data_IF_532135278564
#
_entry.id   IF_532135278564
#
_cell.length_a   1.000
_cell.length_b   1.000
_cell.length_c   1.000
_cell.angle_alpha   90.00
_cell.angle_beta   90.00
_cell.angle_gamma   90.00
#
_symmetry.space_group_name_H-M   'P 1'
#
loop_
_entity.id
_entity.type
_entity.pdbx_description
1 polymer ?
#
# COMPACT_ATOMS: atom_id res chain seq x y z
N UNK A 1 13.89 -13.31 14.19
CA UNK A 1 12.47 -13.22 13.68
C UNK A 1 11.53 -13.65 12.90
N UNK A 2 12.01 -12.89 11.99
CA UNK A 2 11.12 -13.15 10.99
C UNK A 2 11.47 -14.37 10.30
N UNK A 3 12.67 -15.82 10.25
CA UNK A 3 12.27 -16.73 10.42
C UNK A 3 11.62 -17.53 11.12
N UNK A 4 11.88 -17.14 11.86
CA UNK A 4 10.71 -18.06 13.12
C UNK A 4 9.30 -17.89 12.57
N UNK A 5 8.66 -16.71 12.35
CA UNK A 5 7.41 -16.14 11.93
C UNK A 5 7.18 -17.44 10.85
N UNK A 6 7.82 -16.75 9.48
CA UNK A 6 7.59 -18.07 8.16
C UNK A 6 7.41 -18.90 8.45
N UNK A 7 8.14 -19.92 9.57
CA UNK A 7 8.05 -21.23 9.97
C UNK A 7 6.65 -21.32 10.35
N UNK A 8 6.54 -20.52 11.78
CA UNK A 8 5.00 -20.75 12.23
C UNK A 8 4.09 -20.59 11.26
N UNK A 9 3.99 -20.05 10.44
CA UNK A 9 2.89 -19.44 9.16
C UNK A 9 2.11 -18.31 9.29
N UNK A 10 2.90 -17.36 10.26
CA UNK A 10 2.82 -16.02 10.33
C UNK A 10 2.70 -14.86 9.17
N UNK A 11 2.12 -14.35 9.02
CA UNK A 11 2.37 -13.11 8.08
C UNK A 11 3.81 -12.50 8.09
N UNK A 12 4.05 -12.02 7.31
CA UNK A 12 5.60 -11.28 7.38
C UNK A 12 5.45 -10.09 6.44
N UNK A 13 6.03 -8.78 6.67
CA UNK A 13 6.29 -7.83 6.01
C UNK A 13 7.82 -7.15 6.17
N UNK A 14 8.78 -7.36 5.65
CA UNK A 14 9.76 -7.05 5.99
C UNK A 14 10.51 -5.96 4.81
N UNK A 15 10.77 -4.63 5.40
CA UNK A 15 11.29 -3.45 4.65
C UNK A 15 13.16 -3.39 5.02
N UNK A 16 13.54 -3.74 4.19
CA UNK A 16 15.01 -3.37 4.41
C UNK A 16 15.89 -2.57 3.13
N UNK A 17 16.54 -1.23 3.86
CA UNK A 17 17.20 -0.18 2.99
C UNK A 17 18.27 -0.12 2.78
N UNK A 18 19.14 -1.41 3.03
CA UNK A 18 20.68 -1.87 2.40
C UNK A 18 20.42 -3.27 1.58
N UNK A 19 19.57 -4.42 1.66
CA UNK A 19 18.95 -5.23 1.08
C UNK A 19 19.81 -6.34 1.46
N UNK A 20 20.75 -6.77 2.47
CA UNK A 20 21.24 -7.46 3.20
C UNK A 20 20.42 -8.77 4.16
N UNK A 21 19.54 -7.95 4.77
CA UNK A 21 18.45 -8.60 5.69
C UNK A 21 17.82 -8.97 4.83
N UNK A 22 17.20 -8.74 3.40
CA UNK A 22 16.36 -9.71 3.00
C UNK A 22 17.03 -10.46 2.26
N UNK A 23 18.04 -10.00 1.51
CA UNK A 23 18.97 -11.26 1.02
C UNK A 23 19.25 -12.38 1.85
N UNK A 24 19.60 -12.48 3.41
CA UNK A 24 19.99 -13.55 3.95
C UNK A 24 18.91 -14.24 4.63
N UNK A 25 17.79 -13.44 4.86
CA UNK A 25 16.07 -14.01 4.74
C UNK A 25 15.79 -14.94 3.67
N UNK A 26 16.41 -14.87 2.14
CA UNK A 26 15.78 -15.40 1.37
C UNK A 26 16.51 -16.56 1.54
N UNK A 27 17.74 -16.89 1.60
CA UNK A 27 18.57 -18.10 1.97
C UNK A 27 18.41 -18.53 2.23
N UNK A 28 17.53 -18.50 3.53
CA UNK A 28 17.11 -19.47 4.53
C UNK A 28 15.55 -19.54 5.08
N UNK A 29 14.97 -19.07 3.75
CA UNK A 29 13.23 -19.38 3.90
C UNK A 29 12.87 -20.98 4.09
N UNK A 30 12.17 -21.44 4.59
CA UNK A 30 11.65 -22.85 4.57
C UNK A 30 10.76 -23.04 3.36
N UNK A 31 11.04 -24.46 2.85
CA UNK A 31 10.20 -24.27 1.47
C UNK A 31 8.81 -23.73 1.99
N UNK A 32 8.22 -24.71 2.44
CA UNK A 32 6.60 -24.28 2.74
C UNK A 32 6.62 -22.49 3.12
N UNK A 33 7.28 -21.95 3.13
CA UNK A 33 7.29 -20.56 2.54
C UNK A 33 7.52 -19.70 1.25
N UNK A 34 7.83 -20.94 0.62
CA UNK A 34 8.60 -20.59 -0.70
C UNK A 34 7.28 -19.93 -1.71
N UNK A 35 6.01 -20.42 -1.43
CA UNK A 35 5.09 -20.42 -2.41
C UNK A 35 4.03 -18.82 -2.25
N UNK A 36 4.60 -18.68 -1.10
CA UNK A 36 3.79 -17.34 -0.15
C UNK A 36 4.41 -16.63 -0.60
N UNK A 37 5.91 -15.97 -0.85
CA UNK A 37 6.65 -15.15 -1.24
C UNK A 37 6.19 -14.38 -2.08
N UNK A 38 5.95 -12.76 -1.82
CA UNK A 38 6.10 -11.81 -3.09
C UNK A 38 7.61 -10.79 -2.57
N UNK A 39 8.23 -10.83 -3.26
CA UNK A 39 9.33 -10.05 -3.19
C UNK A 39 9.40 -9.03 -4.05
N UNK A 40 9.60 -7.67 -3.62
CA UNK A 40 10.09 -6.69 -3.88
C UNK A 40 11.55 -6.19 -4.01
N UNK A 41 12.04 -6.11 -4.80
CA UNK A 41 13.32 -5.88 -5.74
C UNK A 41 13.89 -5.13 -6.98
N UNK A 42 14.42 -4.38 -6.72
CA UNK A 42 14.74 -3.59 -8.13
C UNK A 42 15.66 -4.29 -8.45
N UNK A 43 16.43 -5.36 -8.30
CA UNK A 43 16.92 -6.58 -9.25
C UNK A 43 16.38 -7.42 -9.86
N UNK A 44 15.01 -7.56 -9.00
CA UNK A 44 13.96 -8.14 -10.59
C UNK A 44 13.39 -7.87 -11.67
N UNK A 45 14.10 -8.28 -12.68
CA UNK A 45 13.41 -7.00 -13.72
C UNK A 45 12.26 -8.48 -14.57
N UNK A 46 12.45 -9.65 -14.49
CA UNK A 46 11.54 -10.54 -15.61
C UNK A 46 10.12 -10.34 -14.56
N UNK A 47 9.79 -10.97 -13.98
CA UNK A 47 8.65 -10.35 -13.28
C UNK A 47 8.56 -9.39 -12.27
N UNK A 48 8.94 -8.61 -11.76
CA UNK A 48 8.71 -7.70 -10.91
C UNK A 48 7.11 -7.58 -10.06
N UNK A 49 7.12 -8.15 -8.94
CA UNK A 49 5.69 -7.52 -8.38
C UNK A 49 5.33 -6.33 -8.44
N UNK A 50 4.38 -6.32 -8.82
CA UNK A 50 3.41 -4.27 -9.09
C UNK A 50 2.42 -4.51 -7.93
N UNK A 51 2.33 -2.96 -7.68
CA UNK A 51 1.31 -2.63 -6.37
C UNK A 51 0.44 -1.43 -7.22
N UNK A 52 -0.68 -1.30 -7.17
CA UNK A 52 -1.35 0.04 -7.57
C UNK A 52 -2.26 0.62 -6.41
N UNK A 53 -0.98 2.07 -5.13
CA UNK A 53 -1.66 2.26 -4.36
C UNK A 53 -2.90 2.83 -4.15
N UNK A 54 -3.37 3.24 -5.99
CA UNK A 54 -4.81 4.03 -5.96
C UNK A 54 -6.15 2.71 -5.76
N UNK A 55 -5.90 1.19 -5.74
CA UNK A 55 -6.50 0.24 -5.96
C UNK A 55 -7.20 -0.22 -4.61
N UNK A 56 -7.55 0.58 -3.62
CA UNK A 56 -7.32 0.37 -2.06
C UNK A 56 -9.25 0.61 -1.76
N UNK A 57 -9.84 -0.10 -0.98
CA UNK A 57 -11.10 0.28 -0.11
C UNK A 57 -10.50 0.62 1.00
N UNK A 58 -11.90 1.63 1.74
CA UNK A 58 -12.01 2.85 1.11
C UNK A 58 -11.78 3.90 -0.03
N UNK A 59 -12.33 3.69 -0.64
CA UNK A 59 -11.58 4.86 -1.99
C UNK A 59 -10.76 6.11 -1.48
N UNK A 60 -11.69 6.76 -0.42
CA UNK A 60 -10.96 8.23 0.44
C UNK A 60 -9.98 7.66 0.81
N UNK A 61 -10.18 6.51 1.58
CA UNK A 61 -8.65 6.09 2.78
C UNK A 61 -7.93 5.74 1.31
N UNK A 62 -7.54 5.16 0.20
CA UNK A 62 -6.46 4.63 -0.54
C UNK A 62 -5.84 6.48 -1.20
N UNK A 63 -7.34 7.49 -2.02
CA UNK A 63 -6.51 8.55 -1.86
C UNK A 63 -5.61 9.49 -0.67
N UNK A 64 -5.92 9.04 0.36
CA UNK A 64 -5.75 10.25 1.59
C UNK A 64 -4.18 9.28 2.32
N UNK A 65 -4.36 8.51 1.76
CA UNK A 65 -2.65 7.60 2.01
C UNK A 65 -2.11 7.81 1.47
N UNK A 66 -2.21 8.27 -0.06
CA UNK A 66 -1.37 8.75 -0.96
C UNK A 66 -0.60 9.94 -0.57
N UNK A 67 -1.71 10.79 -0.86
CA UNK A 67 -1.54 11.96 -0.77
C UNK A 67 -0.58 12.91 0.61
N UNK A 68 -0.85 11.96 2.11
CA UNK A 68 -0.56 12.33 3.66
C UNK A 68 1.06 11.53 3.14
N UNK A 69 1.23 10.68 2.40
CA UNK A 69 2.49 9.96 2.15
C UNK A 69 3.59 10.71 1.93
N UNK A 70 2.71 11.59 0.40
CA UNK A 70 3.30 12.59 -0.69
C UNK A 70 3.93 13.66 0.53
N UNK A 71 3.06 14.11 0.76
CA UNK A 71 3.21 15.67 1.92
C UNK A 71 4.16 15.59 3.03
N UNK A 72 4.33 14.25 3.65
CA UNK A 72 5.18 14.06 4.75
C UNK A 72 6.97 13.94 4.24
N UNK A 73 7.06 13.02 3.23
CA UNK A 73 8.47 12.62 2.16
C UNK A 73 8.79 14.10 1.86
N UNK A 74 7.77 14.71 0.77
CA UNK A 74 8.15 16.24 0.40
C UNK A 74 8.02 17.24 1.10
N UNK A 75 7.79 16.99 2.60
CA UNK A 75 7.00 18.36 3.39
C UNK A 75 7.86 19.70 3.06
N UNK A 76 8.99 19.91 2.72
CA UNK A 76 9.95 21.36 2.59
C UNK A 76 9.39 21.56 1.24
N UNK A 77 8.88 20.85 0.43
CA UNK A 77 8.40 21.83 -1.09
C UNK A 77 6.43 21.83 -0.97
N UNK A 78 6.13 21.28 0.14
CA UNK A 78 4.27 20.80 0.36
C UNK A 78 4.08 22.13 0.75
N UNK A 79 2.27 22.65 -0.26
CA UNK A 79 1.52 23.17 0.39
C UNK A 79 0.35 23.09 -0.10
N UNK A 80 -0.77 24.16 0.48
CA UNK A 80 -2.20 23.39 0.22
C UNK A 80 -2.57 23.12 -1.11
N UNK A 81 -1.70 23.96 -1.96
CA UNK A 81 -2.01 24.03 -3.36
C UNK A 81 -1.47 22.54 -4.23
N UNK A 82 -0.20 22.21 -3.66
CA UNK A 82 0.33 21.09 -4.09
C UNK A 82 -0.22 19.71 -3.78
N UNK A 83 -1.25 19.96 -2.54
CA UNK A 83 -1.95 18.87 -1.46
C UNK A 83 -3.50 18.56 -2.89
N UNK A 84 -3.95 19.56 -2.84
CA UNK A 84 -5.27 20.37 -3.79
C UNK A 84 -5.17 19.32 -5.27
N UNK A 85 -3.82 19.79 -5.86
CA UNK A 85 -4.25 19.00 -7.04
C UNK A 85 -3.54 17.67 -6.74
N UNK A 86 -2.57 16.98 -6.11
CA UNK A 86 -2.43 15.66 -6.07
C UNK A 86 -3.81 14.77 -5.38
N UNK A 87 -4.27 15.28 -4.93
CA UNK A 87 -5.61 14.48 -4.23
C UNK A 87 -6.84 14.66 -5.45
N UNK A 88 -6.92 15.86 -5.85
CA UNK A 88 -8.07 15.62 -7.22
C UNK A 88 -7.42 15.08 -8.15
N UNK A 89 -5.90 15.14 -8.74
CA UNK A 89 -5.63 13.92 -9.31
C UNK A 89 -5.91 12.29 -9.23
N UNK A 90 -6.00 11.78 -7.76
CA UNK A 90 -5.82 10.75 -7.38
C UNK A 90 -7.36 10.35 -7.64
N UNK A 91 -7.87 11.14 -6.93
CA UNK A 91 -9.73 10.82 -6.57
C UNK A 91 -10.09 11.05 -7.81
N UNK A 92 -9.41 11.77 -9.05
CA UNK A 92 -10.17 11.53 -10.34
C UNK A 92 -9.96 10.28 -11.43
N UNK A 93 -8.97 9.54 -10.96
CA UNK A 93 -7.90 8.98 -11.44
C UNK A 93 -8.83 7.59 -10.85
N UNK A 94 -9.11 7.47 -9.40
CA UNK A 94 -10.04 6.33 -8.57
C UNK A 94 -11.03 6.27 -9.42
N UNK A 95 -11.98 6.68 -10.88
CA UNK A 95 -13.09 6.52 -10.94
C UNK A 95 -12.47 6.23 -12.54
N UNK A 96 -11.72 5.99 -12.83
CA UNK A 96 -10.73 5.52 -14.12
C UNK A 96 -10.39 3.20 -13.27
N UNK A 97 -10.84 2.53 -14.06
CA UNK A 97 -10.67 1.21 -13.38
C UNK A 97 -8.87 1.04 -13.84
N UNK A 98 -8.51 0.27 -13.14
CA UNK A 98 -6.71 0.20 -13.64
C UNK A 98 -6.13 1.87 -13.51
N UNK A 99 -6.32 2.54 -13.14
CA UNK A 99 -5.81 3.82 -13.29
C UNK A 99 -4.78 3.58 -12.54
N UNK A 100 -3.56 4.35 -12.52
CA UNK A 100 -2.11 4.21 -11.57
C UNK A 100 -1.85 5.26 -11.27
N UNK A 101 -0.87 5.72 -10.34
CA UNK A 101 -0.03 6.85 -10.13
C UNK A 101 0.95 7.28 -11.40
N UNK A 102 1.24 6.33 -12.12
CA UNK A 102 1.95 6.81 -13.44
C UNK A 102 1.13 7.29 -14.39
N UNK A 103 -0.41 7.78 -14.44
CA UNK A 103 -1.51 8.23 -15.19
C UNK A 103 -1.67 9.83 -14.74
N UNK A 104 -1.01 10.36 -13.45
CA UNK A 104 -1.21 11.45 -12.59
C UNK A 104 -0.34 12.75 -13.84
N UNK A 105 0.74 12.26 -14.45
CA UNK A 105 1.05 13.11 -15.27
C UNK A 105 0.43 13.53 -16.40
N UNK A 106 -0.11 12.52 -17.30
CA UNK A 106 -1.19 12.74 -18.53
C UNK A 106 -2.36 13.88 -18.01
N UNK A 107 -2.95 12.86 -16.65
CA UNK A 107 -4.42 14.01 -16.26
C UNK A 107 -4.23 14.94 -16.42
N UNK A 108 -2.87 15.23 -15.77
CA UNK A 108 -2.78 16.68 -15.51
C UNK A 108 -2.14 17.56 -16.73
N UNK A 109 -1.41 17.48 -17.65
CA UNK A 109 -0.74 18.20 -19.13
C UNK A 109 -1.85 17.90 -20.46
N UNK A 110 -2.66 16.53 -20.28
CA UNK A 110 -3.67 16.33 -21.42
C UNK A 110 -4.89 16.60 -21.05
N UNK A 111 -5.10 17.83 -21.80
CA UNK A 111 -6.69 18.20 -21.33
C UNK A 111 -7.77 17.09 -22.15
N UNK A 112 -7.59 16.88 -23.42
CA UNK A 112 -8.18 16.14 -24.48
C UNK A 112 -8.47 14.46 -23.80
N UNK A 113 -7.47 14.26 -22.84
CA UNK A 113 -7.64 12.65 -22.38
C UNK A 113 -8.21 13.12 -20.93
N UNK A 114 -8.03 13.95 -20.32
CA UNK A 114 -8.81 14.66 -19.15
C UNK A 114 -10.59 14.56 -19.69
N UNK A 115 -10.69 15.61 -20.29
CA UNK A 115 -11.90 15.77 -20.37
C UNK A 115 -13.26 14.83 -20.71
N UNK A 116 -12.51 13.74 -20.77
CA UNK A 116 -14.16 12.44 -20.93
C UNK A 116 -14.15 12.32 -19.34
N UNK A 117 -13.42 12.41 -18.61
CA UNK A 117 -13.07 12.08 -17.27
C UNK A 117 -14.05 13.28 -16.41
N UNK A 118 -13.57 14.20 -16.84
CA UNK A 118 -14.05 15.17 -15.89
C UNK A 118 -15.87 15.68 -16.39
N UNK A 119 -15.68 15.44 -17.77
CA UNK A 119 -17.80 15.48 -17.95
C UNK A 119 -18.68 14.36 -17.02
N UNK A 120 -17.75 13.08 -17.00
CA UNK A 120 -18.23 12.13 -16.20
C UNK A 120 -18.76 12.51 -14.86
N UNK A 121 -17.82 13.73 -13.81
CA UNK A 121 -18.43 13.89 -12.82
C UNK A 121 -19.37 15.32 -12.26
N UNK A 122 -19.95 14.58 -11.47
CA UNK A 122 -21.04 15.36 -10.81
C UNK A 122 -20.85 16.95 -10.85
N UNK A 123 -21.75 18.05 -11.33
CA UNK A 123 -21.67 18.66 -11.34
C UNK A 123 -21.53 19.46 -9.69
N UNK A 124 -22.08 18.71 -9.03
CA UNK A 124 -21.83 19.27 -7.54
C UNK A 124 -21.22 18.84 -6.76
N UNK A 125 -19.69 18.47 -7.14
CA UNK A 125 -18.77 17.46 -6.66
C UNK A 125 -17.60 18.71 -6.83
N UNK A 126 -17.05 18.81 -5.54
CA UNK A 126 -15.60 19.46 -5.53
C UNK A 126 -14.99 19.59 -6.60
N UNK A 127 -14.49 18.04 -7.05
CA UNK A 127 -13.46 17.62 -8.49
C UNK A 127 -14.04 18.17 -9.31
N UNK A 128 -15.11 18.61 -9.92
CA UNK A 128 -15.63 19.21 -11.33
C UNK A 128 -15.28 20.69 -11.36
N UNK A 129 -15.63 21.16 -10.24
CA UNK A 129 -14.80 22.85 -9.61
C UNK A 129 -14.05 23.19 -9.28
N UNK A 130 -12.48 22.34 -8.96
CA UNK A 130 -11.82 21.96 -9.15
C UNK A 130 -10.79 21.97 -10.51
N UNK A 131 -11.24 21.05 -11.51
CA UNK A 131 -11.38 20.94 -13.26
C UNK A 131 -11.74 22.29 -13.58
N UNK A 132 -12.90 22.45 -13.85
CA UNK A 132 -13.09 23.99 -14.01
C UNK A 132 -12.22 25.10 -13.63
N UNK A 133 -12.24 25.09 -12.44
CA UNK A 133 -10.52 26.18 -11.83
C UNK A 133 -9.98 25.78 -12.56
N UNK A 134 -9.20 25.17 -12.68
CA UNK A 134 -7.57 24.29 -13.61
C UNK A 134 -7.40 24.48 -14.89
N UNK A 135 -8.81 23.89 -15.96
CA UNK A 135 -8.99 24.50 -17.66
C UNK A 135 -9.19 25.45 -17.31
N UNK A 136 -9.57 26.84 -16.89
CA UNK A 136 -9.93 28.09 -16.91
C UNK A 136 -8.24 28.91 -17.07
N UNK A 137 -7.07 28.12 -16.43
CA UNK A 137 -5.68 29.20 -16.31
C UNK A 137 -4.94 28.94 -17.54
N UNK A 138 -4.54 29.59 -17.70
CA UNK A 138 -3.70 30.00 -18.82
C UNK A 138 -2.42 28.63 -18.81
N UNK A 139 -1.64 28.29 -20.18
CA UNK A 139 -0.89 27.39 -20.17
C UNK A 139 0.24 28.03 -19.13
N UNK A 140 0.72 28.51 -19.12
CA UNK A 140 1.84 29.13 -18.35
C UNK A 140 1.13 28.93 -16.74
N UNK A 141 0.08 29.27 -16.33
CA UNK A 141 -1.03 28.81 -15.15
C UNK A 141 -0.71 27.75 -14.39
N UNK A 142 -1.09 27.08 -15.52
CA UNK A 142 -1.38 25.22 -15.02
C UNK A 142 -0.10 24.91 -14.46
N UNK A 143 1.38 25.10 -15.46
CA UNK A 143 2.55 24.74 -15.67
C UNK A 143 2.88 25.02 -14.26
N UNK A 144 2.64 26.47 -13.78
CA UNK A 144 2.94 26.97 -12.37
C UNK A 144 2.37 26.20 -11.24
N UNK A 145 0.94 25.96 -11.26
CA UNK A 145 0.21 24.76 -10.34
C UNK A 145 0.66 23.40 -10.00
N UNK A 146 0.96 22.85 -11.48
CA UNK A 146 1.67 21.35 -11.32
C UNK A 146 2.57 21.24 -11.02
N UNK A 147 3.46 22.27 -11.43
CA UNK A 147 4.99 22.33 -11.55
C UNK A 147 6.02 21.51 -9.94
N UNK A 148 5.17 22.02 -8.81
CA UNK A 148 6.07 20.87 -7.81
C UNK A 148 5.67 19.49 -7.76
N UNK A 149 4.95 19.01 -7.91
CA UNK A 149 4.27 17.91 -8.04
C UNK A 149 4.30 16.70 -9.13
N UNK A 150 4.85 17.26 -10.54
CA UNK A 150 5.10 17.24 -11.59
C UNK A 150 6.83 16.83 -11.49
N UNK A 151 7.65 17.54 -10.72
CA UNK A 151 8.87 17.54 -10.52
C UNK A 151 9.03 15.97 -9.39
N UNK A 152 8.23 15.73 -8.45
CA UNK A 152 8.50 14.88 -7.81
C UNK A 152 7.98 13.44 -8.30
N UNK A 153 7.18 13.39 -9.30
CA UNK A 153 6.66 12.22 -10.07
C UNK A 153 7.49 11.83 -11.22
N UNK A 154 8.03 12.91 -11.58
CA UNK A 154 9.02 12.52 -12.18
C UNK A 154 10.44 12.06 -11.84
N UNK A 155 10.76 12.65 -10.71
CA UNK A 155 11.95 11.79 -9.84
C UNK A 155 11.45 10.61 -9.52
N UNK A 156 10.21 10.02 -8.90
CA UNK A 156 10.22 8.58 -8.85
C UNK A 156 9.62 7.91 -10.01
N UNK A 157 9.01 8.48 -11.21
CA UNK A 157 8.64 7.48 -11.86
C UNK A 157 9.43 7.34 -13.44
N UNK A 158 10.31 8.04 -13.16
CA UNK A 158 11.55 8.05 -13.65
C UNK A 158 12.32 6.92 -13.55
N UNK A 159 12.39 6.09 -12.90
CA UNK A 159 12.98 4.81 -12.72
C UNK A 159 12.36 3.65 -12.95
N UNK A 160 12.68 2.74 -13.71
CA UNK A 160 11.98 1.98 -14.18
C UNK A 160 11.17 0.82 -12.76
N UNK A 161 12.28 0.59 -11.50
CA UNK A 161 11.42 0.04 -10.59
C UNK A 161 10.26 0.59 -10.14
N UNK A 162 10.31 2.02 -9.98
CA UNK A 162 9.17 2.69 -9.06
C UNK A 162 8.04 2.33 -10.26
N UNK A 163 8.09 2.51 -11.79
CA UNK A 163 7.20 2.39 -12.91
C UNK A 163 6.81 0.92 -13.10
N UNK A 164 8.07 -0.14 -12.64
CA UNK A 164 7.02 -1.70 -12.64
C UNK A 164 5.83 -1.63 -11.89
N UNK A 165 6.61 -1.55 -10.36
CA UNK A 165 5.77 -0.73 -9.54
C UNK A 165 4.92 -0.65 -8.96
N UNK A 166 4.43 0.57 -9.31
CA UNK A 166 2.96 1.35 -9.72
C UNK A 166 2.64 1.74 -10.74
N UNK A 167 3.00 1.07 -12.00
CA UNK A 167 2.51 1.27 -13.27
C UNK A 167 1.37 0.41 -13.85
N UNK A 168 1.27 -0.94 -13.16
CA UNK A 168 0.17 -2.09 -13.11
C UNK A 168 -1.17 -1.74 -13.17
N UNK A 169 -2.00 -1.64 -13.73
CA UNK A 169 -3.44 -1.74 -13.29
C UNK A 169 -3.97 -2.54 -12.35
N UNK A 170 -3.40 -3.59 -12.09
CA UNK A 170 -4.07 -4.29 -10.89
C UNK A 170 -2.54 -4.65 -10.10
N UNK A 171 -2.84 -5.05 -8.99
CA UNK A 171 -2.04 -5.05 -7.81
C UNK A 171 -1.94 -6.68 -8.40
N UNK A 172 -0.33 -6.90 -8.26
CA UNK A 172 0.12 -8.75 -8.24
C UNK A 172 -0.40 -9.73 -6.73
N UNK A 173 -0.32 -9.03 -5.71
CA UNK A 173 -0.65 -9.57 -4.74
C UNK A 173 -1.78 -8.70 -3.23
N UNK A 174 -2.28 -9.80 -3.02
CA UNK A 174 -3.15 -8.80 -2.21
C UNK A 174 -2.38 -8.82 -0.53
N UNK A 175 -2.18 -7.62 0.16
CA UNK A 175 -1.66 -7.16 1.32
C UNK A 175 -2.40 -8.12 2.45
N UNK A 176 -3.74 -8.22 2.42
CA UNK A 176 -4.72 -9.31 3.01
C UNK A 176 -4.10 -10.51 3.28
N UNK A 177 -3.56 -10.78 2.03
CA UNK A 177 -3.19 -12.46 2.03
C UNK A 177 -1.87 -12.43 2.60
N UNK A 178 -0.92 -11.32 2.38
CA UNK A 178 0.29 -11.27 3.19
C UNK A 178 0.20 -11.39 4.76
N UNK A 179 -0.65 -10.38 5.43
CA UNK A 179 -1.00 -10.52 6.61
C UNK A 179 -1.77 -11.57 7.16
N UNK A 180 -2.55 -12.40 6.40
CA UNK A 180 -2.99 -13.75 6.52
C UNK A 180 -2.16 -15.02 6.31
N UNK A 181 -0.80 -14.91 6.67
CA UNK A 181 0.08 -15.73 6.35
C UNK A 181 1.27 -15.73 5.12
N UNK A 182 1.16 -14.88 4.34
CA UNK A 182 2.19 -14.52 3.41
C UNK A 182 3.79 -13.99 3.71
N UNK A 183 3.93 -13.76 3.24
CA UNK A 183 5.62 -13.12 3.20
C UNK A 183 5.76 -11.55 2.25
N UNK A 184 6.05 -11.11 2.72
CA UNK A 184 6.53 -9.51 1.81
C UNK A 184 7.80 -9.62 2.24
N UNK A 185 8.89 -9.36 1.10
CA UNK A 185 10.51 -9.24 1.63
C UNK A 185 10.32 -7.64 0.17
N UNK A 186 10.88 -6.76 1.19
CA UNK A 186 11.00 -5.47 0.16
C UNK A 186 12.43 -4.97 0.38
N UNK A 187 13.11 -5.02 -0.61
CA UNK A 187 14.27 -4.86 -0.36
C UNK A 187 14.73 -3.62 -1.35
N UNK A 188 15.06 -2.38 -0.81
CA UNK A 188 14.60 -1.51 -1.18
C UNK A 188 16.21 -0.62 -0.67
N UNK A 189 17.25 -1.07 -1.60
CA UNK A 189 18.56 -0.30 -1.64
C UNK A 189 19.04 1.51 -1.74
N UNK A 190 18.88 2.27 -1.03
CA UNK A 190 19.17 3.81 -0.91
C UNK A 190 20.07 3.76 -2.26
N UNK A 191 21.12 2.98 -2.38
CA UNK A 191 22.09 3.26 -3.74
C UNK A 191 21.76 2.89 -4.84
N UNK A 192 20.78 1.97 -4.42
CA UNK A 192 20.41 1.89 -6.26
C UNK A 192 19.23 2.59 -6.64
N UNK A 193 18.57 3.18 -5.77
CA UNK A 193 16.96 3.48 -6.25
C UNK A 193 16.71 4.92 -5.55
N UNK A 194 17.73 5.73 -4.88
CA UNK A 194 17.75 6.71 -4.24
C UNK A 194 17.11 6.98 -2.94
N UNK A 195 17.25 8.10 -2.11
CA UNK A 195 16.88 8.14 -1.22
C UNK A 195 15.42 8.21 -1.12
N UNK A 196 15.07 9.30 -1.97
CA UNK A 196 13.35 9.93 -1.74
C UNK A 196 12.21 8.52 -2.47
N UNK A 197 12.78 7.66 -3.82
CA UNK A 197 12.30 6.51 -4.18
C UNK A 197 11.89 5.57 -3.20
N UNK A 198 13.11 5.00 -2.50
CA UNK A 198 13.17 4.23 -1.42
C UNK A 198 12.32 4.48 0.00
N UNK A 199 12.04 6.01 0.21
CA UNK A 199 11.15 6.54 1.22
C UNK A 199 10.22 6.01 0.72
N UNK A 200 9.63 6.64 -0.36
CA UNK A 200 8.28 6.68 -0.96
C UNK A 200 7.38 5.20 -0.71
N UNK A 201 8.48 4.12 -1.61
CA UNK A 201 8.03 2.85 -2.12
C UNK A 201 8.13 2.43 -0.40
N UNK A 202 8.83 2.69 0.30
CA UNK A 202 9.07 1.91 1.34
C UNK A 202 7.15 2.40 2.87
N UNK A 203 7.42 3.96 2.91
CA UNK A 203 6.04 4.29 3.57
C UNK A 203 5.00 4.20 2.63
N UNK A 204 4.49 3.79 1.26
CA UNK A 204 3.69 2.85 0.94
C UNK A 204 3.11 1.88 1.07
N UNK A 205 4.33 0.86 1.27
CA UNK A 205 3.67 -0.07 1.71
C UNK A 205 3.66 -0.45 3.17
N UNK A 206 4.27 0.70 3.70
CA UNK A 206 3.43 0.45 5.44
C UNK A 206 2.42 1.18 5.53
N UNK A 207 1.95 1.78 4.60
CA UNK A 207 0.60 2.71 4.42
C UNK A 207 -0.58 1.54 4.09
N UNK A 208 0.30 0.94 3.68
CA UNK A 208 -0.66 -0.37 2.92
C UNK A 208 -1.06 -1.89 3.52
N UNK A 209 -0.14 -1.69 4.39
CA UNK A 209 0.05 -3.01 5.68
C UNK A 209 -1.04 -2.43 6.88
N UNK A 210 -0.89 -0.93 7.19
CA UNK A 210 -1.84 -0.53 8.02
C UNK A 210 -3.37 -0.67 7.61
N UNK A 211 -3.94 -0.25 6.24
CA UNK A 211 -5.26 -0.56 5.59
C UNK A 211 -5.26 -1.95 5.97
N UNK A 212 -4.54 -2.35 5.01
CA UNK A 212 -5.09 -3.92 5.41
C UNK A 212 -4.97 -4.38 6.74
N UNK A 213 -4.40 -4.08 7.53
CA UNK A 213 -4.42 -4.32 8.88
C UNK A 213 -5.85 -4.13 9.71
N UNK A 214 -6.02 -2.88 9.58
CA UNK A 214 -7.61 -2.25 10.03
C UNK A 214 -8.41 -2.75 9.41
N UNK A 215 -8.62 -2.98 8.10
CA UNK A 215 -9.49 -3.64 7.06
C UNK A 215 -10.20 -5.07 7.80
N UNK A 216 -9.73 -5.83 8.94
CA UNK A 216 -9.47 -6.64 9.67
C UNK A 216 -10.15 -6.48 11.03
N UNK A 217 -10.84 -5.77 10.92
CA UNK A 217 -10.84 -5.48 12.64
C UNK A 217 -12.31 -6.28 12.65
N UNK A 218 -13.21 -5.97 11.79
CA UNK A 218 -14.63 -6.76 11.51
C UNK A 218 -14.81 -8.63 11.45
N UNK A 219 -13.06 -9.12 11.11
CA UNK A 219 -12.82 -10.54 11.16
C UNK A 219 -12.85 -11.15 12.68
N UNK A 220 -13.72 -12.44 12.90
CA UNK A 220 -13.44 -13.10 13.56
C UNK A 220 -12.29 -13.85 14.44
N UNK A 221 -11.72 -14.43 12.91
CA UNK A 221 -10.32 -15.05 12.82
C UNK A 221 -9.24 -13.94 12.33
N UNK A 222 -8.17 -13.24 13.05
CA UNK A 222 -6.92 -12.67 12.82
C UNK A 222 -5.96 -13.55 12.76
N UNK A 223 -5.43 -13.75 11.93
CA UNK A 223 -3.65 -14.68 12.17
C UNK A 223 -2.71 -13.46 12.29
N UNK A 224 -1.86 -14.12 13.13
CA UNK A 224 -1.03 -12.66 13.54
C UNK A 224 0.18 -12.66 12.40
N UNK A 225 0.57 -11.42 12.44
CA UNK A 225 1.66 -11.16 11.36
C UNK A 225 2.43 -10.00 11.93
N UNK A 226 3.06 -9.87 11.36
CA UNK A 226 4.89 -9.13 11.86
C UNK A 226 5.03 -8.17 10.47
N UNK A 227 5.06 -7.01 11.19
CA UNK A 227 5.65 -6.03 9.77
C UNK A 227 7.05 -5.70 10.65
N UNK A 228 8.21 -6.09 9.99
CA UNK A 228 9.70 -5.94 10.28
C UNK A 228 10.70 -4.74 9.55
N UNK A 229 10.34 -3.47 9.82
CA UNK A 229 11.06 -2.03 9.25
C UNK A 229 12.71 -1.95 10.04
N UNK A 230 13.53 -1.94 8.95
CA UNK A 230 14.58 -1.86 9.55
C UNK A 230 15.36 -0.37 8.80
N UNK A 231 15.95 0.18 9.65
CA UNK A 231 16.70 1.85 10.17
C UNK A 231 14.87 2.63 9.34
N UNK A 232 13.71 2.22 10.63
CA UNK A 232 12.44 2.43 10.11
C UNK A 232 12.45 4.29 10.16
N UNK A 233 13.12 5.17 10.58
CA UNK A 233 13.52 6.41 10.08
C UNK A 233 13.23 6.69 8.53
N UNK A 234 13.18 5.89 8.17
CA UNK A 234 13.44 5.82 6.23
C UNK A 234 12.16 5.99 5.89
N UNK A 235 11.06 4.88 6.64
CA UNK A 235 9.57 4.26 6.30
C UNK A 235 8.47 4.58 6.61
N UNK A 236 8.74 5.88 8.14
CA UNK A 236 7.76 5.76 8.80
C UNK A 236 6.91 7.16 8.46
N UNK A 237 7.03 7.59 7.81
CA UNK A 237 6.22 8.91 6.75
C UNK A 237 4.99 8.29 6.85
N UNK A 238 4.24 7.98 7.32
CA UNK A 238 2.74 7.45 7.29
C UNK A 238 1.37 8.33 7.47
N UNK A 239 0.73 8.26 7.02
CA UNK A 239 -0.76 8.93 6.70
C UNK A 239 -1.46 8.91 8.39
N UNK A 240 -1.27 8.16 9.08
CA UNK A 240 -1.77 8.56 10.80
C UNK A 240 -0.59 8.91 11.25
N UNK A 241 -0.80 9.19 13.16
CA UNK A 241 0.29 9.53 13.51
C UNK A 241 0.95 7.87 13.85
N UNK A 242 2.46 7.83 13.90
CA UNK A 242 3.20 6.28 14.31
C UNK A 242 2.63 6.17 15.33
N UNK A 243 2.40 6.58 16.45
CA UNK A 243 1.65 7.00 17.87
C UNK A 243 0.87 5.82 17.85
N UNK A 244 -0.17 6.14 16.94
CA UNK A 244 -1.62 5.61 17.40
C UNK A 244 -1.03 4.36 16.47
N UNK A 245 -0.41 4.11 15.37
CA UNK A 245 0.04 2.63 14.69
C UNK A 245 -0.07 1.81 15.87
N UNK A 246 1.13 2.21 16.17
CA UNK A 246 1.91 1.78 17.55
C UNK A 246 0.90 1.29 18.52
N UNK A 247 0.42 2.06 18.76
CA UNK A 247 -1.01 1.85 20.25
C UNK A 247 -1.74 0.54 19.76
N UNK A 248 -2.37 1.06 18.32
CA UNK A 248 -3.81 -0.03 18.17
C UNK A 248 -3.23 -1.30 17.31
N UNK A 249 -1.84 -1.41 16.63
CA UNK A 249 -1.78 -2.44 16.16
C UNK A 249 -1.84 -4.02 16.76
N UNK A 250 -1.72 -4.20 17.75
CA UNK A 250 -2.15 -5.28 18.59
C UNK A 250 -3.67 -5.67 18.01
N UNK A 251 -3.85 -4.26 18.22
CA UNK A 251 -5.65 -4.86 18.17
C UNK A 251 -6.10 -5.62 17.15
N UNK A 252 -5.28 -5.51 15.85
CA UNK A 252 -5.58 -6.04 14.70
C UNK A 252 -4.40 -6.64 14.55
N UNK A 253 -3.96 -7.91 15.26
CA UNK A 253 -2.95 -9.02 16.02
C UNK A 253 -1.26 -8.65 14.48
N UNK A 254 -1.36 -7.45 14.41
CA UNK A 254 -0.49 -6.73 14.18
C UNK A 254 1.09 -6.60 14.99
N UNK A 255 2.11 -7.13 14.72
CA UNK A 255 2.93 -7.11 15.58
C UNK A 255 4.42 -6.13 14.84
N UNK A 256 4.80 -4.95 15.44
CA UNK A 256 5.51 -3.88 14.88
C UNK A 256 6.65 -4.33 15.26
N UNK A 257 8.21 -4.19 14.40
CA UNK A 257 9.48 -4.46 14.88
C UNK A 257 10.12 -3.53 14.12
N UNK A 258 10.29 -2.10 15.22
CA UNK A 258 11.50 -1.20 14.62
C UNK A 258 12.83 -1.43 14.46
N UNK A 259 13.79 -1.40 13.77
CA UNK A 259 15.20 -1.16 14.06
C UNK A 259 15.48 -0.07 13.40
N UNK A 260 16.90 0.90 14.36
CA UNK A 260 17.51 1.95 13.94
C UNK A 260 18.64 1.86 14.61
N UNK A 261 19.76 2.85 14.54
CA UNK A 261 20.72 2.83 14.45
C UNK A 261 21.50 3.80 15.94
N UNK A 262 20.70 4.73 15.79
CA UNK A 262 20.91 5.60 17.20
C UNK A 262 19.71 6.39 16.96
N UNK A 263 19.24 6.84 18.37
CA UNK A 263 18.27 8.17 18.79
C UNK A 263 18.21 9.20 17.96
N UNK A 264 19.34 9.99 17.48
CA UNK A 264 19.55 11.11 17.17
C UNK A 264 18.92 11.26 15.34
N UNK A 265 18.65 9.95 15.20
CA UNK A 265 18.40 9.95 13.38
C UNK A 265 16.81 10.14 13.82
N UNK A 266 16.42 9.58 14.86
CA UNK A 266 15.05 9.36 14.86
C UNK A 266 14.19 10.81 14.68
N UNK A 267 13.10 10.94 13.61
CA UNK A 267 12.41 12.04 14.16
C UNK A 267 12.04 12.31 15.81
N UNK A 268 11.47 13.68 16.19
CA UNK A 268 11.23 13.39 17.66
C UNK A 268 9.91 12.52 18.09
N UNK A 269 8.98 12.38 17.66
CA UNK A 269 7.62 11.92 17.61
C UNK A 269 7.66 10.64 17.39
N UNK A 270 8.57 10.12 16.38
CA UNK A 270 8.73 8.78 16.50
C UNK A 270 9.43 7.78 17.48
N UNK A 271 10.78 8.97 18.04
CA UNK A 271 11.38 8.54 19.02
C UNK A 271 10.47 8.62 20.23
N UNK A 272 9.23 9.48 20.41
CA UNK A 272 8.44 9.71 21.63
C UNK A 272 7.56 8.55 21.53
N UNK A 273 6.86 8.20 20.21
CA UNK A 273 6.06 7.28 19.97
C UNK A 273 6.72 5.79 20.35
N UNK A 274 7.99 5.19 19.98
CA UNK A 274 8.51 4.35 20.01
C UNK A 274 9.15 3.75 21.47
N UNK A 275 9.54 4.91 22.00
CA UNK A 275 9.72 4.92 23.67
C UNK A 275 8.34 4.66 24.57
N UNK A 276 7.28 4.80 24.35
CA UNK A 276 6.01 5.39 24.98
C UNK A 276 5.16 3.49 24.46
N UNK A 277 5.24 3.08 23.23
CA UNK A 277 4.54 2.29 22.65
C UNK A 277 4.82 0.71 22.87
N UNK A 278 6.31 0.83 22.51
CA UNK A 278 7.73 -0.21 22.16
C UNK A 278 7.72 -1.00 23.86
N UNK A 279 6.46 -1.58 24.01
CA UNK A 279 6.59 -2.68 25.36
C UNK A 279 8.37 -3.08 25.34
N UNK A 280 8.65 -3.97 24.20
CA UNK A 280 9.72 -4.92 23.93
C UNK A 280 10.38 -3.99 23.71
N UNK A 281 11.61 -4.09 24.35
CA UNK A 281 13.24 -3.21 24.16
C UNK A 281 14.54 -4.53 24.17
N UNK A 282 15.00 -3.98 22.90
CA UNK A 282 16.45 -4.47 22.65
C UNK A 282 17.20 -3.71 22.41
N UNK A 283 18.37 -3.04 23.13
CA UNK A 283 19.53 -2.42 22.87
C UNK A 283 20.89 -3.58 22.57
N UNK A 284 21.63 -3.03 21.49
CA UNK A 284 23.18 -3.46 21.72
C UNK A 284 23.64 -2.60 22.04
N UNK A 285 24.86 -2.62 21.70
CA UNK A 285 26.11 -1.84 22.01
C UNK A 285 25.74 -0.06 21.68
N UNK A 286 25.27 0.48 22.42
CA UNK A 286 25.18 2.17 22.55
C UNK A 286 25.90 3.16 22.56
N UNK A 287 25.34 4.75 21.88
CA UNK A 287 26.86 5.70 22.14
C UNK A 287 26.27 5.86 24.00
N UNK A 288 27.63 6.24 24.86
CA UNK A 288 27.10 7.18 25.76
C UNK A 288 25.95 7.77 26.09
N UNK A 289 25.80 8.56 25.03
CA UNK A 289 24.75 10.07 24.76
C UNK A 289 23.03 9.10 24.95
N UNK A 290 22.95 7.79 23.80
CA UNK A 290 21.86 7.06 23.78
C UNK A 290 21.86 6.16 25.27
N UNK A 291 22.41 5.96 25.71
CA UNK A 291 22.66 5.10 26.85
C UNK A 291 21.84 5.78 28.12
N UNK A 292 22.23 7.23 28.33
CA UNK A 292 21.86 7.97 29.26
C UNK A 292 20.17 7.89 29.00
N UNK A 293 20.03 8.24 28.02
CA UNK A 293 18.31 8.41 27.65
C UNK A 293 17.54 6.66 27.66
N UNK A 294 18.05 5.76 27.42
CA UNK A 294 17.78 4.38 27.29
C UNK A 294 17.13 3.67 28.49
N UNK A 295 18.66 3.88 29.62
CA UNK A 295 18.39 3.58 30.92
C UNK A 295 17.23 3.98 31.75
N UNK A 296 16.34 4.80 31.55
CA UNK A 296 15.05 5.07 32.50
C UNK A 296 14.47 3.37 31.96
N UNK A 297 14.83 2.68 30.90
CA UNK A 297 14.01 1.66 30.81
C UNK A 297 14.55 -0.07 31.18
N UNK A 298 15.68 0.44 31.83
CA UNK A 298 16.45 -0.80 32.19
C UNK A 298 17.09 -0.72 33.58
N UNK A 299 17.01 0.54 34.43
CA UNK A 299 17.01 0.77 35.70
C UNK A 299 15.88 0.17 36.11
N UNK A 300 16.56 -0.24 37.25
CA UNK A 300 17.59 -0.04 38.37
C UNK A 300 18.96 -1.61 37.79
N UNK A 301 18.28 -2.47 36.75
CA UNK A 301 18.41 -3.43 36.99
C UNK A 301 20.27 -3.28 36.00
N UNK A 302 19.97 -2.83 35.11
CA UNK A 302 21.22 -2.15 33.78
C UNK A 302 21.29 -0.66 33.71
N UNK A 303 22.34 -0.13 34.41
CA UNK A 303 22.94 1.41 34.28
C UNK A 303 23.15 1.46 33.09
N UNK A 304 23.28 2.94 32.43
CA UNK A 304 24.11 3.64 31.15
C UNK A 304 25.16 2.75 30.96
N UNK A 305 25.89 2.53 32.05
CA UNK A 305 27.52 2.10 31.97
C UNK A 305 26.98 0.79 31.17
N UNK A 306 26.53 -0.04 31.58
CA UNK A 306 25.90 -1.58 30.59
C UNK A 306 25.45 -1.40 29.32
N UNK A 307 24.58 -0.53 28.88
CA UNK A 307 24.07 -0.21 27.48
C UNK A 307 24.98 0.38 26.81
N UNK A 308 26.46 0.83 27.12
CA UNK A 308 27.24 1.17 26.05
C UNK A 308 28.69 0.65 26.08
N UNK A 309 28.79 -0.74 27.06
CA UNK A 309 29.56 -1.57 26.95
C UNK A 309 29.61 -3.25 27.24
N UNK A 310 28.53 -3.22 26.15
CA UNK A 310 27.63 -4.65 25.60
C UNK A 310 29.08 -5.28 24.91
N UNK A 311 29.35 -6.60 24.91
CA UNK A 311 30.07 -7.18 23.81
C UNK A 311 29.51 -7.14 22.62
N UNK A 312 29.98 -8.18 21.63
CA UNK A 312 29.56 -8.50 19.95
C UNK A 312 28.66 -9.55 20.42
N UNK A 313 27.56 -9.30 19.80
CA UNK A 313 26.39 -10.21 19.61
C UNK A 313 25.52 -10.70 20.97
N UNK A 314 25.93 -9.68 22.04
CA UNK A 314 25.06 -9.07 23.67
C UNK A 314 23.98 -7.87 23.32
N UNK A 315 23.02 -8.31 23.95
CA UNK A 315 22.21 -7.42 24.19
C UNK A 315 21.74 -7.13 25.52
N UNK A 316 21.04 -5.45 25.93
CA UNK A 316 19.71 -5.53 27.04
C UNK A 316 19.02 -5.57 26.43
N UNK A 317 17.67 -6.33 27.29
CA UNK A 317 16.85 -6.58 26.96
C UNK A 317 15.79 -6.07 28.13
N UNK A 318 14.61 -5.47 27.91
CA UNK A 318 13.42 -5.71 28.85
C UNK A 318 12.51 -6.07 27.74
N UNK A 319 11.99 -7.21 27.94
CA UNK A 319 10.73 -7.98 27.50
C UNK A 319 9.57 -8.24 28.54
N UNK A 320 8.19 -8.23 27.67
CA UNK A 320 7.01 -8.29 27.96
C UNK A 320 6.71 -10.26 27.40
N UNK A 321 6.99 -10.99 28.77
CA UNK A 321 6.60 -12.61 28.31
C UNK A 321 5.03 -12.63 29.55
N UNK A 322 3.89 -13.93 28.76
CA UNK A 322 2.66 -13.83 29.40
C UNK A 322 2.09 -12.55 29.98
N UNK A 323 1.83 -11.63 29.09
CA UNK A 323 1.44 -10.52 29.80
C UNK A 323 1.95 -9.77 30.72
N UNK A 324 3.22 -10.09 31.48
CA UNK A 324 4.09 -9.20 32.60
C UNK A 324 5.56 -8.84 32.29
N UNK A 325 5.67 -7.64 32.66
CA UNK A 325 7.08 -7.09 31.90
C UNK A 325 8.46 -7.61 33.23
N UNK A 326 9.00 -8.62 32.70
CA UNK A 326 10.55 -8.56 32.87
C UNK A 326 11.23 -7.84 33.29
N UNK A 327 12.07 -7.54 34.39
CA UNK A 327 13.37 -6.56 34.47
C UNK A 327 14.43 -7.01 33.73
N UNK A 328 15.19 -6.14 33.61
CA UNK A 328 16.11 -5.82 32.30
C UNK A 328 16.98 -6.85 33.14
N UNK A 329 17.74 -7.64 31.42
CA UNK A 329 18.74 -8.55 31.67
C UNK A 329 19.66 -8.40 30.41
N UNK A 330 20.73 -9.25 30.24
CA UNK A 330 21.60 -9.10 29.28
C UNK A 330 21.34 -10.84 28.43
N UNK A 331 21.73 -10.50 27.33
CA UNK A 331 21.34 -12.41 26.73
C UNK A 331 22.25 -11.97 25.02
N UNK A 332 23.13 -13.06 24.88
CA UNK A 332 23.85 -13.45 23.56
C UNK A 332 22.75 -13.82 23.03
N UNK A 333 22.88 -13.18 21.52
CA UNK A 333 22.07 -13.47 20.31
C UNK A 333 22.74 -14.67 20.05
N UNK A 334 22.01 -15.88 19.23
CA UNK A 334 22.27 -16.72 18.37
C UNK A 334 22.89 -16.05 17.16
N UNK A 335 23.86 -16.89 16.28
CA UNK A 335 24.09 -16.74 15.07
C UNK A 335 23.36 -17.05 14.21
N UNK A 336 22.67 -16.60 12.84
CA UNK A 336 22.04 -16.84 11.98
C UNK A 336 22.06 -18.32 11.51
N UNK A 337 20.78 -19.16 11.32
CA UNK A 337 21.16 -20.56 11.03
C UNK A 337 21.70 -20.51 9.39
N UNK A 338 22.32 -21.75 9.17
CA UNK A 338 23.68 -21.61 7.93
C UNK A 338 22.57 -21.48 6.63
N UNK A 339 22.64 -20.92 5.53
CA UNK A 339 22.32 -20.62 4.71
C UNK A 339 21.84 -22.43 3.77
N UNK A 340 21.23 -21.95 2.89
CA UNK A 340 19.90 -23.28 2.21
C UNK A 340 20.87 -23.34 1.08
N UNK A 341 22.01 -23.79 0.40
CA UNK A 341 22.20 -23.81 -0.60
C UNK A 341 21.21 -24.31 -2.25
N UNK A 342 21.58 -22.98 -2.74
CA UNK A 342 20.49 -22.49 -3.71
C UNK A 342 18.59 -21.98 -3.28
N UNK A 343 19.07 -22.19 -1.96
CA UNK A 343 17.61 -21.59 -1.75
C UNK A 343 17.16 -19.77 -2.05
N UNK A 344 18.20 -19.18 -2.31
CA UNK A 344 17.99 -17.56 -2.58
C UNK A 344 17.34 -17.73 -4.20
N UNK A 345 18.14 -18.48 -5.29
CA UNK A 345 17.52 -18.23 -6.56
C UNK A 345 16.28 -18.98 -6.51
N UNK A 346 16.20 -20.09 -6.24
CA UNK A 346 14.92 -20.69 -5.62
C UNK A 346 13.23 -19.83 -5.35
N UNK A 347 13.72 -19.26 -3.97
CA UNK A 347 12.83 -18.31 -3.65
C UNK A 347 12.13 -17.10 -4.78
N UNK A 348 13.76 -16.51 -5.15
CA UNK A 348 13.55 -15.56 -6.34
C UNK A 348 12.18 -16.07 -7.53
N UNK A 349 12.71 -17.07 -7.91
CA UNK A 349 11.80 -18.15 -8.84
C UNK A 349 10.34 -18.20 -8.67
N UNK A 350 10.19 -18.78 -7.35
CA UNK A 350 8.62 -18.52 -6.66
C UNK A 350 8.02 -17.30 -6.87
N UNK A 351 8.60 -16.45 -6.24
CA UNK A 351 8.10 -14.86 -5.80
C UNK A 351 8.19 -14.48 -7.75
N UNK A 352 8.74 -14.76 -8.71
CA UNK A 352 8.03 -14.02 -10.02
C UNK A 352 6.66 -14.74 -10.35
N UNK A 353 6.47 -15.89 -9.67
CA UNK A 353 4.83 -16.53 -10.05
C UNK A 353 3.86 -15.13 -9.35
N UNK A 354 4.33 -14.04 -8.26
CA UNK A 354 3.44 -13.06 -7.74
C UNK A 354 3.95 -12.13 -7.99
N UNK A 355 4.80 -11.67 -9.92
CA UNK A 355 4.99 -10.97 -10.27
C UNK A 355 4.30 -10.54 -11.67
N UNK A 356 4.29 -9.32 -12.06
CA UNK A 356 4.17 -9.31 -13.27
C UNK A 356 5.40 -9.19 -14.83
N UNK A 357 5.11 -10.27 -16.00
CA UNK A 357 5.51 -10.76 -16.61
C UNK A 357 5.97 -9.28 -17.55
N UNK A 358 7.04 -9.61 -18.18
CA UNK A 358 6.91 -8.76 -19.50
C UNK A 358 6.68 -8.45 -20.73
N UNK A 359 5.77 -9.70 -20.76
CA UNK A 359 4.35 -9.80 -21.73
C UNK A 359 3.14 -9.40 -21.27
N UNK A 360 2.68 -9.42 -20.05
CA UNK A 360 1.41 -8.38 -19.24
C UNK A 360 1.85 -7.27 -19.19
N UNK A 361 3.06 -6.84 -18.58
CA UNK A 361 3.30 -5.12 -18.58
C UNK A 361 3.61 -4.51 -19.94
N UNK A 362 3.76 -5.47 -21.30
CA UNK A 362 3.70 -4.82 -22.37
C UNK A 362 2.15 -5.05 -22.38
N UNK A 363 1.32 -5.46 -22.42
CA UNK A 363 0.33 -5.87 -22.80
C UNK A 363 -0.81 -4.43 -22.46
N UNK A 364 -0.46 -4.26 -21.04
CA UNK A 364 -1.25 -3.23 -20.12
C UNK A 364 -0.84 -2.14 -20.70
N UNK A 365 0.45 -1.83 -20.89
CA UNK A 365 0.66 -0.55 -21.82
C UNK A 365 0.24 -0.44 -23.16
N UNK A 366 0.15 -0.98 -23.78
CA UNK A 366 -0.52 -1.18 -25.45
C UNK A 366 -2.06 -1.50 -24.92
N UNK A 367 -3.01 -1.49 -24.01
CA UNK A 367 -4.40 -0.92 -23.80
C UNK A 367 -3.86 0.26 -23.05
N UNK A 368 -3.63 0.62 -22.31
CA UNK A 368 -3.00 1.92 -21.97
C UNK A 368 -3.47 3.12 -23.03
N UNK A 369 -2.44 2.74 -23.84
CA UNK A 369 -2.15 3.53 -24.98
C UNK A 369 -2.99 3.63 -25.97
N UNK A 370 -4.18 2.17 -26.31
CA UNK A 370 -5.43 2.30 -26.80
C UNK A 370 -6.36 2.97 -26.23
N UNK A 371 -6.47 2.60 -25.08
CA UNK A 371 -7.50 3.56 -24.08
C UNK A 371 -7.23 5.13 -24.11
N UNK A 372 -6.24 5.44 -24.27
CA UNK A 372 -5.87 7.13 -24.17
C UNK A 372 -6.12 7.75 -26.19
N UNK A 373 -5.55 6.88 -27.03
CA UNK A 373 -6.30 7.03 -28.32
C UNK A 373 -7.64 7.42 -28.99
N UNK A 374 -8.70 5.97 -27.74
CA UNK A 374 -9.97 6.11 -27.73
C UNK A 374 -10.56 7.54 -27.72
N UNK A 375 -9.94 7.83 -26.10
CA UNK A 375 -10.48 9.14 -25.46
C UNK A 375 -9.89 10.07 -26.37
N UNK A 376 -9.35 10.41 -27.17
CA UNK A 376 -8.85 11.24 -28.03
C UNK A 376 -9.56 11.65 -29.41
N UNK A 377 -9.72 10.17 -29.38
CA UNK A 377 -10.61 10.09 -30.88
C UNK A 377 -12.47 10.04 -30.93
N UNK A 378 -13.10 9.77 -29.90
CA UNK A 378 -14.31 9.62 -29.49
C UNK A 378 -14.89 11.18 -29.38
N UNK A 379 -14.69 12.67 -29.78
CA UNK A 379 -15.00 13.55 -30.13
C UNK A 379 -15.58 14.25 -31.20
N UNK A 380 -15.61 13.19 -32.15
CA UNK A 380 -16.38 13.07 -33.40
C UNK A 380 -17.33 12.20 -33.32
N UNK A 381 -18.69 12.48 -33.29
CA UNK A 381 -19.82 12.13 -33.78
C UNK A 381 -19.94 11.93 -35.32
N UNK A 382 -19.54 10.83 -36.04
CA UNK A 382 -19.35 10.71 -37.69
C UNK A 382 -20.86 10.74 -38.02
N UNK A 383 -21.05 12.08 -38.24
CA UNK A 383 -22.04 12.52 -39.07
C UNK A 383 -22.40 11.78 -40.44
N UNK A 384 -23.24 10.51 -40.38
CA UNK A 384 -23.55 9.87 -41.44
C UNK A 384 -24.97 10.35 -41.95
N UNK A 385 -24.60 11.04 -43.20
CA UNK A 385 -25.64 12.02 -43.75
C UNK A 385 -26.70 10.64 -44.26
N UNK A 386 -27.69 10.94 -44.27
CA UNK A 386 -28.39 9.51 -45.32
C UNK A 386 -28.69 10.16 -46.42
N UNK A 387 -28.01 9.03 -47.52
CA UNK A 387 -28.50 9.53 -48.95
C UNK A 387 -29.86 8.96 -49.09
N UNK A 388 -30.78 9.71 -49.60
CA UNK A 388 -31.50 9.33 -50.17
C UNK A 388 -31.64 8.11 -51.54
N UNK A 389 -32.15 7.34 -51.85
CA UNK A 389 -32.81 7.29 -53.07
C UNK A 389 -33.55 5.27 -53.13
N UNK A 390 -35.14 5.42 -53.51
CA UNK A 390 -35.08 4.27 -54.62
C UNK A 390 -35.97 3.16 -53.63
N UNK A 391 -37.41 3.48 -53.84
CA UNK A 391 -38.49 2.79 -53.40
C UNK A 391 -38.13 1.30 -54.34
N UNK A 392 -39.36 0.21 -54.12
CA UNK A 392 -39.73 -0.85 -54.42
C UNK A 392 -40.28 -1.58 -53.06
N UNK A 393 -42.09 -1.38 -53.21
CA UNK A 393 -42.58 -2.46 -52.32
C UNK A 393 -43.61 -3.46 -53.53
N UNK A 394 -44.30 -4.48 -53.46
CA UNK A 394 -44.79 -4.81 -52.29
C UNK A 394 -44.68 -6.46 -52.50
N UNK A 395 -45.13 -6.94 -51.11
CA UNK A 395 -45.63 -8.53 -51.49
C UNK A 395 -46.65 -8.92 -49.92
N UNK A 396 -47.65 -8.94 -49.91
CA UNK A 396 -48.47 -9.50 -48.66
C UNK A 396 -48.07 -10.90 -48.86
N UNK A 397 -48.61 -11.50 -47.73
CA UNK A 397 -49.49 -12.71 -47.23
C UNK A 397 -49.33 -12.85 -45.57
N UNK A 398 -50.83 -13.04 -45.80
CA UNK A 398 -51.57 -13.34 -44.35
C UNK A 398 -51.28 -14.27 -43.41
N UNK A 399 -51.58 -13.59 -42.12
CA UNK A 399 -51.80 -14.50 -40.82
C UNK A 399 -52.82 -15.93 -40.80
N UNK A 400 -53.07 -16.94 -40.20
CA UNK A 400 -53.74 -16.71 -38.94
C UNK A 400 -53.29 -17.51 -37.38
N UNK A 401 -53.97 -16.83 -36.09
CA UNK A 401 -54.69 -17.82 -35.16
C UNK A 401 -53.83 -17.78 -33.69
N UNK A 402 -54.51 -16.79 -32.90
CA UNK A 402 -54.65 -17.03 -31.81
C UNK A 402 -55.77 -18.64 -31.48
N UNK A 403 -55.89 -19.14 -30.10
CA UNK A 403 -56.62 -18.57 -29.01
C UNK A 403 -55.63 -18.53 -27.43
N UNK A 404 -56.18 -18.03 -26.66
CA UNK A 404 -56.04 -17.65 -25.05
C UNK A 404 -57.31 -18.99 -24.71
N UNK A 405 -57.41 -19.10 -23.28
CA UNK A 405 -57.53 -18.03 -22.20
C UNK A 405 -57.55 -18.65 -21.15
N UNK A 406 -57.33 -17.91 -19.91
CA UNK A 406 -58.63 -17.71 -18.57
C UNK A 406 -57.49 -18.98 -17.64
N UNK A 407 -57.20 -18.37 -16.38
CA UNK A 407 -58.29 -18.49 -15.40
C UNK A 407 -57.07 -18.56 -14.01
N UNK A 408 -57.44 -17.69 -13.10
CA UNK A 408 -57.82 -16.81 -12.10
C UNK A 408 -57.31 -17.46 -10.55
N UNK A 409 -57.24 -16.02 -9.59
CA UNK A 409 -57.29 -16.42 -7.95
C UNK A 409 -56.34 -16.91 -7.29
N UNK A 410 -55.96 -16.79 -6.03
CA UNK A 410 -56.81 -15.38 -4.85
C UNK A 410 -55.16 -15.73 -4.00
N UNK A 411 -54.97 -13.90 -3.68
CA UNK A 411 -55.46 -13.33 -2.09
C UNK A 411 -53.90 -14.20 -1.02
N UNK A 412 -53.72 -13.44 -0.73
CA UNK A 412 -53.01 -13.32 1.01
C UNK A 412 -54.05 -13.96 2.25
N UNK A 413 -53.57 -13.92 3.33
CA UNK A 413 -53.39 -12.57 4.00
C UNK A 413 -52.01 -13.13 5.07
N UNK A 414 -51.52 -11.71 5.70
CA UNK A 414 -51.17 -11.63 6.83
C UNK A 414 -52.30 -11.99 7.88
N UNK A 415 -51.93 -12.30 9.34
CA UNK A 415 -51.32 -11.37 10.19
C UNK A 415 -50.70 -11.37 11.46
N UNK A 416 -49.59 -10.35 11.66
CA UNK A 416 -49.82 -10.14 12.93
C UNK A 416 -49.49 -10.64 14.26
N UNK A 417 -48.26 -10.08 14.95
CA UNK A 417 -48.20 -9.20 16.33
C UNK A 417 -48.08 -10.45 17.54
N UNK A 418 -46.70 -10.57 18.18
CA UNK A 418 -47.43 -10.29 19.66
C UNK A 418 -45.61 -10.59 20.23
N UNK A 419 -45.30 -9.49 20.67
CA UNK A 419 -44.17 -9.47 21.67
C UNK A 419 -44.90 -9.48 23.10
N UNK A 420 -44.57 -9.54 24.43
CA UNK A 420 -43.21 -9.14 25.12
C UNK A 420 -42.68 -9.75 26.31
N UNK A 421 -41.67 -9.54 26.68
CA UNK A 421 -41.43 -9.55 28.19
C UNK A 421 -40.57 -10.60 28.96
N UNK A 422 -39.39 -10.64 29.48
CA UNK A 422 -39.39 -10.45 30.58
C UNK A 422 -38.17 -11.67 31.33
N UNK A 423 -37.68 -11.12 31.93
CA UNK A 423 -36.61 -11.34 33.21
C UNK A 423 -35.47 -12.32 32.87
N UNK A 424 -34.35 -11.55 33.20
CA UNK A 424 -33.85 -11.10 35.00
C UNK A 424 -32.72 -12.73 34.94
N UNK A 425 -31.59 -12.23 35.39
CA UNK A 425 -30.43 -12.63 36.51
C UNK A 425 -29.85 -14.00 36.42
N UNK A 426 -28.65 -14.21 36.21
CA UNK A 426 -28.06 -14.62 37.23
C UNK A 426 -26.37 -14.72 36.72
#
# INVERSE_FOLDING_TARGET
MALADARAGRGVVMLDPKGDTVTAVLARLPERALERLVLIDPMETEAPAALNVLDGEPAEVAVDHVVSVFARIFSAWWGPRTEDVLRSACATLRRLPGATLADIPVLLTDRAWRAPLVSSLSERSGLKGFWDAYDALSPAGQAQVIGPIMNKLRAVLSRRFARDLFGSAASSFDMKDVLDGGILLARLPKGTLGEETARLVGALLVARVWQAATARADKTVRPDATLYVDECQNFLALPTAVDDVLAEARGYHLSVVLAHPHLGQLPRDLAEAASANARNKVYFNVSPEDARVLARHTEPYLKPYDLSHLDAYQVACRLVVGGRDLHAFTLRTRPLPPAIAGREAEAREYARAHGRSRAERRHELLVRRRRHRRQQTGGRPGGVSPGVSGGVSPGVFETPGSPGPNHRHKASPTPASEDPDSWSSS
#
